data_IF_908993879941
#
_entry.id   IF_908993879941
#
_cell.length_a   1.000
_cell.length_b   1.000
_cell.length_c   1.000
_cell.angle_alpha   90.00
_cell.angle_beta   90.00
_cell.angle_gamma   90.00
#
_symmetry.space_group_name_H-M   'P 1'
#
loop_
_entity.id
_entity.type
_entity.pdbx_description
1 polymer ?
#
# COMPACT_ATOMS: atom_id res chain seq x y z
N UNK A 1 16.68 24.78 -67.11
CA UNK A 1 15.64 24.82 -66.32
C UNK A 1 15.42 23.76 -65.75
N UNK A 2 15.32 24.08 -64.03
CA UNK A 2 15.77 23.08 -63.22
C UNK A 2 13.82 22.73 -62.51
N UNK A 3 14.09 21.66 -62.34
CA UNK A 3 12.78 21.21 -62.22
C UNK A 3 13.25 20.75 -60.62
N UNK A 4 11.84 21.54 -59.62
CA UNK A 4 12.03 21.51 -58.44
C UNK A 4 11.11 19.81 -58.10
N UNK A 5 11.55 19.41 -56.90
CA UNK A 5 10.82 18.28 -56.65
C UNK A 5 10.17 19.38 -55.17
N UNK A 6 9.04 19.54 -55.37
CA UNK A 6 7.98 19.71 -53.84
C UNK A 6 7.92 18.41 -53.40
N UNK A 7 8.29 18.59 -52.06
CA UNK A 7 8.25 17.37 -50.88
C UNK A 7 7.28 17.92 -50.09
N UNK A 8 6.44 17.01 -50.24
CA UNK A 8 5.02 17.54 -49.69
C UNK A 8 4.98 16.78 -47.85
N UNK A 9 5.31 17.36 -47.27
CA UNK A 9 5.55 16.94 -45.67
C UNK A 9 4.16 16.59 -45.27
N UNK A 10 3.65 15.65 -44.57
CA UNK A 10 2.42 15.32 -44.03
C UNK A 10 2.97 14.96 -42.15
N UNK A 11 2.60 16.06 -41.82
CA UNK A 11 2.37 16.18 -40.34
C UNK A 11 1.24 15.37 -39.85
N UNK A 12 1.17 14.09 -40.01
CA UNK A 12 0.16 13.27 -38.57
C UNK A 12 0.79 13.71 -37.39
N UNK A 13 -0.09 14.81 -36.77
CA UNK A 13 -0.15 14.63 -35.63
C UNK A 13 -1.05 13.68 -34.81
N UNK A 14 -0.58 12.58 -34.82
CA UNK A 14 -1.37 11.40 -33.95
C UNK A 14 -1.66 12.18 -32.68
N UNK A 15 -3.31 12.87 -32.81
CA UNK A 15 -3.51 12.89 -31.54
C UNK A 15 -3.80 11.20 -30.74
N UNK A 16 -2.80 10.61 -29.39
CA UNK A 16 -3.26 9.93 -28.83
C UNK A 16 -4.49 10.18 -28.46
N UNK A 17 -6.10 9.92 -28.64
CA UNK A 17 -7.16 10.53 -27.41
C UNK A 17 -7.10 8.60 -27.01
N UNK A 18 -6.22 8.90 -25.68
CA UNK A 18 -6.57 8.74 -24.54
C UNK A 18 -8.61 8.27 -24.61
N UNK A 19 -8.85 7.40 -25.22
CA UNK A 19 -10.06 7.32 -24.30
C UNK A 19 -10.45 7.08 -23.11
N UNK A 20 -10.23 8.52 -22.77
CA UNK A 20 -10.55 8.32 -20.71
C UNK A 20 -12.24 8.02 -21.10
N UNK A 21 -12.43 6.81 -20.21
CA UNK A 21 -13.80 6.29 -20.20
C UNK A 21 -13.99 6.42 -18.71
N UNK A 22 -15.40 6.83 -18.20
CA UNK A 22 -15.58 7.18 -16.91
C UNK A 22 -16.18 5.84 -16.34
N UNK A 23 -15.38 5.75 -15.06
CA UNK A 23 -15.53 4.55 -14.31
C UNK A 23 -17.26 4.58 -13.83
N UNK A 24 -17.77 3.25 -13.86
CA UNK A 24 -18.85 2.78 -13.28
C UNK A 24 -19.07 1.90 -12.22
N UNK A 25 -19.02 2.30 -11.10
CA UNK A 25 -19.39 1.23 -9.50
C UNK A 25 -20.51 0.61 -9.53
N UNK A 26 -20.83 -0.71 -9.43
CA UNK A 26 -22.11 -0.74 -8.98
C UNK A 26 -22.16 -0.62 -7.67
N UNK A 27 -23.46 -0.13 -6.83
CA UNK A 27 -23.65 -0.28 -5.87
C UNK A 27 -24.92 -1.68 -5.21
N UNK A 28 -24.46 -2.04 -4.50
CA UNK A 28 -25.46 -2.89 -4.03
C UNK A 28 -26.34 -2.23 -2.97
N UNK A 29 -27.65 -2.78 -2.87
CA UNK A 29 -28.64 -2.56 -1.82
C UNK A 29 -27.95 -2.30 -0.38
N UNK A 30 -27.78 -1.50 0.89
CA UNK A 30 -26.80 -1.36 1.77
C UNK A 30 -25.48 -0.55 1.94
N UNK A 31 -25.02 -1.18 2.72
CA UNK A 31 -23.08 -0.34 2.72
C UNK A 31 -22.48 -0.87 1.24
N UNK A 32 -21.60 0.11 0.62
CA UNK A 32 -20.74 -0.09 -0.16
C UNK A 32 -18.94 0.81 -0.04
N UNK A 33 -18.23 0.03 0.41
CA UNK A 33 -17.28 0.57 0.47
C UNK A 33 -16.41 1.11 -1.37
N UNK A 34 -16.48 2.49 -1.43
CA UNK A 34 -16.53 3.03 -3.06
C UNK A 34 -14.94 3.90 -2.32
N UNK A 35 -14.23 3.87 -4.01
CA UNK A 35 -13.30 5.30 -4.04
C UNK A 35 -13.55 5.42 -4.96
N UNK A 36 -13.21 7.05 -5.08
CA UNK A 36 -13.42 8.02 -6.31
C UNK A 36 -11.85 8.59 -6.55
N UNK A 37 -11.10 8.09 -7.44
CA UNK A 37 -9.55 8.00 -8.27
C UNK A 37 -10.31 9.43 -9.48
N UNK A 38 -10.55 10.11 -9.76
CA UNK A 38 -11.10 10.72 -10.82
C UNK A 38 -11.96 12.02 -10.23
N UNK A 39 -11.90 13.53 -11.01
CA UNK A 39 -12.25 14.72 -10.84
C UNK A 39 -13.71 14.44 -12.11
N UNK A 40 -14.60 15.57 -11.97
CA UNK A 40 -15.50 15.86 -12.90
C UNK A 40 -14.68 15.81 -14.07
N UNK A 41 -15.39 15.92 -14.97
CA UNK A 41 -14.41 16.06 -16.45
C UNK A 41 -14.10 17.82 -16.47
N UNK A 42 -14.77 18.72 -15.60
CA UNK A 42 -14.46 20.58 -15.00
C UNK A 42 -13.24 20.25 -14.68
N UNK A 43 -12.50 19.26 -14.30
CA UNK A 43 -11.52 19.57 -12.68
C UNK A 43 -11.84 19.49 -11.22
N UNK A 44 -13.34 19.71 -11.45
CA UNK A 44 -13.65 19.60 -10.08
C UNK A 44 -14.05 18.37 -9.20
N UNK A 45 -14.46 18.40 -8.15
CA UNK A 45 -15.00 17.42 -7.38
C UNK A 45 -16.37 17.38 -7.11
N UNK A 46 -16.78 15.83 -7.12
CA UNK A 46 -18.26 15.79 -7.25
C UNK A 46 -19.41 16.18 -6.26
N UNK A 47 -20.13 16.52 -6.87
CA UNK A 47 -21.26 17.46 -6.27
C UNK A 47 -22.33 16.45 -5.73
N UNK A 48 -22.37 16.59 -3.96
CA UNK A 48 -23.40 15.60 -3.87
C UNK A 48 -24.61 15.75 -3.95
N UNK A 49 -25.11 16.93 -4.55
CA UNK A 49 -26.63 17.48 -4.60
C UNK A 49 -26.73 16.73 -6.74
N UNK A 50 -25.99 16.73 -7.36
CA UNK A 50 -25.80 16.18 -8.35
C UNK A 50 -25.96 14.69 -8.15
N UNK A 51 -25.10 14.00 -7.55
CA UNK A 51 -24.76 12.61 -7.11
C UNK A 51 -26.37 12.12 -6.76
N UNK A 52 -26.84 12.74 -5.62
CA UNK A 52 -28.11 12.34 -4.92
C UNK A 52 -29.84 12.41 -6.12
N UNK A 53 -29.35 13.91 -6.85
CA UNK A 53 -30.38 13.85 -8.16
C UNK A 53 -30.25 12.50 -9.21
N UNK A 54 -29.50 12.50 -9.49
CA UNK A 54 -29.05 11.41 -10.75
C UNK A 54 -29.01 10.00 -10.02
N UNK A 55 -28.67 10.02 -8.84
CA UNK A 55 -28.75 8.28 -7.98
C UNK A 55 -29.77 8.36 -6.67
N UNK A 56 -31.05 8.47 -6.96
CA UNK A 56 -32.43 8.70 -6.28
C UNK A 56 -32.33 7.77 -5.16
N UNK A 57 -31.28 6.47 -5.19
CA UNK A 57 -31.33 5.27 -4.46
C UNK A 57 -30.29 5.56 -2.82
N UNK A 58 -29.31 7.35 -2.66
CA UNK A 58 -28.29 7.27 -2.00
C UNK A 58 -28.85 7.76 -0.68
N UNK A 59 -28.87 7.58 0.26
CA UNK A 59 -29.40 7.59 1.65
C UNK A 59 -28.40 8.43 2.77
N UNK A 60 -26.83 7.91 2.70
CA UNK A 60 -25.91 8.31 3.29
C UNK A 60 -24.38 7.93 2.78
N UNK A 61 -23.77 8.88 3.07
CA UNK A 61 -22.38 8.67 2.75
C UNK A 61 -21.22 9.04 4.14
N UNK A 62 -20.44 8.07 4.23
CA UNK A 62 -19.76 8.50 4.98
C UNK A 62 -18.11 7.70 5.13
N UNK A 63 -17.19 9.36 5.52
CA UNK A 63 -15.74 9.45 5.33
C UNK A 63 -15.35 9.64 6.78
N UNK A 64 -13.88 9.07 6.27
CA UNK A 64 -12.66 9.34 7.99
C UNK A 64 -11.68 10.42 7.45
N UNK A 65 -11.64 11.31 7.75
CA UNK A 65 -10.66 12.14 7.40
C UNK A 65 -9.78 12.73 8.74
N UNK A 66 -8.23 12.96 8.48
CA UNK A 66 -7.68 12.67 10.20
C UNK A 66 -8.36 12.10 11.24
N UNK A 67 -8.63 10.53 11.50
CA UNK A 67 -9.10 10.16 12.67
C UNK A 67 -10.64 10.85 12.66
N UNK A 68 -11.23 11.33 11.84
CA UNK A 68 -12.63 12.01 12.31
C UNK A 68 -13.91 11.47 11.30
N UNK A 69 -14.80 11.37 11.59
CA UNK A 69 -15.82 10.93 10.96
C UNK A 69 -17.06 11.99 10.71
N UNK A 70 -17.06 11.88 8.97
CA UNK A 70 -18.23 12.76 8.45
C UNK A 70 -18.99 12.11 7.90
N UNK A 71 -19.79 12.81 7.82
CA UNK A 71 -20.91 12.22 7.32
C UNK A 71 -22.11 12.99 6.62
N UNK A 72 -22.75 12.51 5.28
CA UNK A 72 -23.89 13.56 4.63
C UNK A 72 -25.15 12.21 4.76
N UNK A 73 -26.14 13.05 4.80
CA UNK A 73 -27.64 12.46 4.77
C UNK A 73 -28.32 12.89 4.06
N UNK A 74 -29.09 12.40 3.18
CA UNK A 74 -29.39 12.88 1.56
C UNK A 74 -30.95 13.08 2.14
N UNK A 75 -31.74 12.71 3.15
CA UNK A 75 -32.91 12.84 3.73
C UNK A 75 -33.24 14.52 4.19
N UNK A 76 -31.62 15.35 4.46
CA UNK A 76 -31.97 16.45 4.80
C UNK A 76 -32.32 17.22 3.88
N UNK A 77 -33.03 18.42 4.03
CA UNK A 77 -33.07 19.41 2.71
C UNK A 77 -32.09 20.00 2.10
N UNK A 78 -32.22 19.98 0.93
CA UNK A 78 -30.91 20.93 0.21
C UNK A 78 -30.30 22.09 0.65
N UNK A 79 -31.49 23.25 0.72
CA UNK A 79 -31.35 24.08 1.39
C UNK A 79 -30.28 24.21 2.91
N UNK A 80 -30.00 22.65 3.59
CA UNK A 80 -29.87 23.14 4.60
C UNK A 80 -27.93 22.31 4.82
N UNK A 81 -27.70 21.84 3.55
CA UNK A 81 -26.58 20.94 3.40
C UNK A 81 -25.36 21.97 4.22
N UNK A 82 -25.39 22.56 3.85
CA UNK A 82 -24.17 23.96 4.19
C UNK A 82 -23.58 23.59 5.53
N UNK A 83 -24.55 24.10 6.64
CA UNK A 83 -24.76 23.98 7.75
C UNK A 83 -24.66 22.52 8.86
N UNK A 84 -25.58 21.62 8.18
CA UNK A 84 -26.07 19.90 8.24
C UNK A 84 -25.25 19.34 8.44
N UNK A 85 -24.27 19.11 7.15
CA UNK A 85 -23.55 17.75 6.73
C UNK A 85 -22.29 18.21 6.74
N UNK A 86 -21.37 17.30 7.18
CA UNK A 86 -19.97 16.76 7.69
C UNK A 86 -18.73 17.43 6.42
N UNK A 87 -19.83 17.25 4.94
CA UNK A 87 -19.35 17.86 4.10
C UNK A 87 -20.46 17.98 2.26
N UNK A 88 -19.88 18.71 1.34
CA UNK A 88 -21.12 18.27 0.11
C UNK A 88 -20.55 18.32 -0.88
N UNK A 89 -19.21 17.67 -0.98
CA UNK A 89 -18.47 16.55 -2.18
C UNK A 89 -17.99 15.44 -2.30
N UNK A 90 -17.53 14.28 -3.14
CA UNK A 90 -16.69 13.95 -3.30
C UNK A 90 -15.45 13.93 -4.03
N UNK A 91 -14.18 14.08 -2.99
CA UNK A 91 -12.63 14.46 -3.45
C UNK A 91 -12.33 13.49 -3.79
N UNK A 92 -11.59 13.31 -4.64
CA UNK A 92 -10.45 12.48 -5.33
C UNK A 92 -9.18 11.81 -4.57
N UNK A 93 -8.98 10.50 -4.67
CA UNK A 93 -8.74 9.76 -3.22
C UNK A 93 -9.11 9.82 -2.49
N UNK A 94 -9.87 10.20 -1.88
CA UNK A 94 -10.48 9.46 -0.73
C UNK A 94 -11.60 8.51 -0.71
N UNK A 95 -11.81 7.07 0.12
CA UNK A 95 -12.77 6.32 0.45
C UNK A 95 -13.98 6.62 0.82
N UNK A 96 -14.72 6.09 0.23
CA UNK A 96 -16.33 6.68 1.29
C UNK A 96 -17.62 5.25 1.30
N UNK A 97 -18.18 5.28 2.65
CA UNK A 97 -18.84 3.87 2.47
C UNK A 97 -20.56 4.70 2.26
N UNK A 98 -21.04 4.13 1.36
CA UNK A 98 -22.18 4.54 0.35
C UNK A 98 -23.47 3.86 0.75
N UNK A 99 -23.85 4.04 1.90
CA UNK A 99 -25.62 3.24 1.60
C UNK A 99 -26.84 3.97 0.50
N UNK A 100 -27.18 2.65 -0.10
CA UNK A 100 -28.26 2.97 -1.34
C UNK A 100 -29.07 2.23 -0.50
N UNK A 101 -30.58 2.27 -1.05
CA UNK A 101 -32.16 2.05 -0.78
C UNK A 101 -31.89 0.71 -1.81
N UNK A 102 -31.49 1.10 -2.60
CA UNK A 102 -31.74 -0.25 -3.73
C UNK A 102 -30.57 -0.66 -4.53
N UNK A 103 -30.27 -1.47 -5.38
CA UNK A 103 -29.29 -1.56 -6.27
C UNK A 103 -29.02 -0.48 -7.24
N UNK A 104 -27.72 0.35 -7.31
CA UNK A 104 -27.81 1.65 -8.45
C UNK A 104 -26.55 1.42 -8.97
N UNK A 105 -26.50 2.15 -9.77
CA UNK A 105 -25.12 2.59 -10.58
C UNK A 105 -24.40 4.07 -10.26
N UNK A 106 -22.97 4.10 -9.60
CA UNK A 106 -22.23 5.39 -9.20
C UNK A 106 -21.14 5.54 -10.66
N UNK A 107 -21.31 6.53 -11.52
CA UNK A 107 -20.46 6.76 -12.81
C UNK A 107 -19.72 8.31 -11.89
N UNK A 108 -18.32 7.30 -11.41
CA UNK A 108 -17.33 8.76 -11.41
C UNK A 108 -16.45 8.89 -12.82
N UNK A 109 -16.12 10.18 -12.75
CA UNK A 109 -15.90 10.81 -13.94
C UNK A 109 -14.22 10.11 -14.63
N UNK A 110 -13.68 11.03 -15.36
CA UNK A 110 -12.59 10.87 -16.35
C UNK A 110 -11.35 11.20 -16.09
N UNK A 111 -11.18 11.98 -15.38
CA UNK A 111 -9.94 12.79 -15.15
C UNK A 111 -9.10 12.28 -13.97
N UNK A 112 -8.28 11.04 -13.88
CA UNK A 112 -7.96 10.16 -13.06
C UNK A 112 -6.89 10.93 -12.33
N UNK A 113 -6.39 10.87 -10.82
CA UNK A 113 -5.81 11.17 -10.55
C UNK A 113 -4.35 10.29 -10.18
N UNK A 114 -3.20 10.79 -10.18
CA UNK A 114 -1.77 10.03 -9.39
C UNK A 114 -2.03 9.43 -8.34
N UNK A 115 -1.37 8.50 -7.91
CA UNK A 115 -0.98 7.63 -6.48
C UNK A 115 -0.32 8.98 -5.64
N UNK A 116 0.33 9.72 -6.49
CA UNK A 116 1.40 10.51 -5.87
C UNK A 116 0.01 11.76 -5.40
N UNK A 117 -0.85 11.79 -5.78
CA UNK A 117 -1.80 13.00 -5.39
C UNK A 117 -2.59 12.54 -4.23
N UNK A 118 -1.97 11.64 -3.50
CA UNK A 118 -2.76 10.65 -2.40
C UNK A 118 -1.81 10.79 -1.22
N UNK A 119 -2.59 11.38 -0.18
CA UNK A 119 -1.50 11.94 0.96
C UNK A 119 -2.37 11.04 2.44
N UNK A 120 -1.26 10.25 2.97
CA UNK A 120 -1.67 9.35 4.25
C UNK A 120 -0.75 9.68 5.29
N UNK A 121 -1.44 9.31 6.64
CA UNK A 121 -1.30 9.70 7.81
C UNK A 121 -0.71 8.40 8.57
N UNK A 122 -0.11 8.48 9.88
CA UNK A 122 0.19 6.94 10.35
C UNK A 122 -1.17 6.62 11.04
N UNK A 123 -1.09 5.31 11.05
CA UNK A 123 -2.69 4.62 11.10
C UNK A 123 -3.45 4.17 9.94
N UNK A 124 -5.04 4.64 10.11
CA UNK A 124 -5.99 3.70 9.03
C UNK A 124 -6.13 5.29 8.32
N UNK A 125 -6.29 4.83 7.59
CA UNK A 125 -6.43 6.20 6.09
C UNK A 125 -7.92 5.40 5.07
N UNK A 126 -8.90 6.30 5.37
CA UNK A 126 -10.04 5.52 4.22
C UNK A 126 -9.66 6.33 2.64
N UNK A 127 -9.21 5.79 1.64
CA UNK A 127 -8.38 5.94 1.15
C UNK A 127 -9.14 5.48 -0.68
N UNK A 128 -9.31 6.35 -1.62
CA UNK A 128 -9.27 5.49 -3.34
C UNK A 128 -7.87 5.82 -3.84
N UNK A 129 -7.49 4.63 -4.50
CA UNK A 129 -6.32 4.11 -4.99
C UNK A 129 -6.51 3.64 -5.95
N UNK A 130 -5.56 4.53 -7.37
CA UNK A 130 -5.87 4.26 -8.99
C UNK A 130 -5.41 2.73 -9.16
N UNK A 131 -5.77 2.36 -9.72
CA UNK A 131 -5.44 1.06 -10.81
C UNK A 131 -3.74 1.15 -10.43
N UNK A 132 -3.17 -0.24 -9.77
CA UNK A 132 -1.73 -0.68 -9.22
C UNK A 132 -1.58 -1.61 -8.87
N UNK A 133 -0.16 -1.91 -9.05
CA UNK A 133 -0.04 -2.99 -8.62
C UNK A 133 0.25 -2.81 -7.01
N UNK A 134 0.48 -3.42 -5.95
CA UNK A 134 0.57 -3.20 -4.19
C UNK A 134 2.39 -2.97 -3.99
N UNK A 135 2.83 -2.92 -5.16
CA UNK A 135 4.75 -2.93 -4.92
C UNK A 135 4.82 -1.74 -5.19
N UNK A 136 3.94 -0.50 -6.14
CA UNK A 136 4.05 0.68 -6.70
C UNK A 136 3.62 1.86 -5.33
N UNK A 137 2.61 1.10 -4.04
CA UNK A 137 1.70 1.77 -3.47
C UNK A 137 3.17 1.98 -2.34
N UNK A 138 4.03 0.70 -2.09
CA UNK A 138 4.82 0.05 -1.29
C UNK A 138 5.80 1.55 -1.55
N UNK A 139 6.57 1.69 -2.81
CA UNK A 139 6.93 2.36 -3.10
C UNK A 139 6.55 3.82 -2.80
N UNK A 140 5.34 4.46 -2.99
CA UNK A 140 5.35 5.28 -2.78
C UNK A 140 5.37 5.74 -1.31
N UNK A 141 4.67 5.12 -0.61
CA UNK A 141 4.68 5.28 0.48
C UNK A 141 6.27 5.21 1.26
N UNK A 142 6.98 4.72 0.82
CA UNK A 142 8.49 4.93 1.42
C UNK A 142 9.30 6.03 1.14
N UNK A 143 8.97 6.97 -0.24
CA UNK A 143 9.00 8.39 -0.33
C UNK A 143 8.58 9.14 1.08
N UNK A 144 7.41 9.06 1.54
CA UNK A 144 7.19 9.74 2.22
C UNK A 144 7.43 9.38 3.55
N UNK A 145 8.48 8.40 4.19
CA UNK A 145 8.74 7.64 5.42
C UNK A 145 7.92 6.69 5.94
N UNK A 146 6.63 6.88 5.01
CA UNK A 146 5.73 5.60 5.62
C UNK A 146 6.30 4.06 5.08
N UNK A 147 5.84 2.94 5.87
CA UNK A 147 5.06 1.78 5.64
C UNK A 147 3.88 1.34 5.97
N UNK A 148 3.76 0.40 4.73
CA UNK A 148 2.22 -0.14 4.34
C UNK A 148 2.56 -1.78 5.52
N UNK A 149 1.45 -1.41 6.35
CA UNK A 149 0.94 -2.49 7.20
C UNK A 149 0.08 -3.38 6.75
N UNK A 150 -1.23 -3.05 6.41
CA UNK A 150 -2.44 -3.92 5.83
C UNK A 150 -3.35 -2.89 4.97
N UNK A 151 -3.97 -3.30 4.28
CA UNK A 151 -4.92 -3.13 3.51
C UNK A 151 -6.06 -3.80 3.55
N UNK A 152 -7.26 -3.39 3.52
CA UNK A 152 -8.42 -3.66 3.54
C UNK A 152 -9.89 -3.40 3.02
N UNK A 153 -10.20 -4.12 1.98
CA UNK A 153 -11.41 -3.67 1.33
C UNK A 153 -12.69 -4.82 1.62
N UNK A 154 -13.77 -4.10 0.98
CA UNK A 154 -15.00 -4.69 1.09
C UNK A 154 -15.46 -5.06 -0.44
N UNK A 155 -16.07 -6.26 -0.77
CA UNK A 155 -16.43 -6.13 -2.16
C UNK A 155 -17.59 -7.79 -2.04
N UNK A 156 -18.72 -7.07 -2.79
CA UNK A 156 -19.91 -7.84 -2.41
C UNK A 156 -20.28 -8.64 -0.97
N UNK A 157 -19.96 -7.38 0.11
CA UNK A 157 -20.26 -7.99 1.45
C UNK A 157 -19.27 -8.86 1.91
N UNK A 158 -18.33 -8.88 1.60
CA UNK A 158 -16.88 -9.75 1.78
C UNK A 158 -15.59 -9.01 2.23
N UNK A 159 -15.14 -9.36 2.57
CA UNK A 159 -13.87 -8.87 3.45
C UNK A 159 -12.60 -9.75 3.09
N UNK A 160 -12.10 -8.54 2.22
CA UNK A 160 -10.44 -9.21 2.08
C UNK A 160 -9.23 -7.92 2.25
N UNK A 161 -8.19 -9.04 2.53
CA UNK A 161 -7.01 -8.45 3.14
C UNK A 161 -5.91 -8.56 2.66
N UNK A 162 -4.50 -7.54 2.44
CA UNK A 162 -3.24 -7.47 2.43
C UNK A 162 -2.54 -7.45 3.42
N UNK A 163 -1.54 -8.34 3.66
CA UNK A 163 -0.75 -8.41 5.09
C UNK A 163 0.73 -7.77 4.40
N UNK A 164 1.26 -6.42 4.87
CA UNK A 164 2.73 -6.29 3.99
C UNK A 164 3.73 -7.45 4.75
N UNK A 165 3.62 -7.93 5.82
CA UNK A 165 4.52 -8.88 6.76
C UNK A 165 4.40 -10.14 6.38
N UNK A 166 3.65 -10.28 5.29
CA UNK A 166 3.71 -11.47 4.49
C UNK A 166 4.95 -11.48 3.43
N UNK A 167 5.74 -12.32 2.80
CA UNK A 167 7.11 -12.35 2.11
C UNK A 167 6.58 -12.59 0.53
N UNK A 168 7.04 -11.31 -0.03
CA UNK A 168 6.44 -11.24 -1.63
C UNK A 168 5.85 -12.61 -2.59
N UNK A 169 7.04 -13.45 -2.46
CA UNK A 169 6.85 -14.65 -2.61
C UNK A 169 5.72 -15.78 -2.65
N UNK A 170 5.17 -15.29 -1.75
CA UNK A 170 4.01 -15.93 -0.46
C UNK A 170 2.62 -15.05 -0.99
N UNK A 171 2.65 -13.94 -1.54
CA UNK A 171 1.45 -13.26 -1.72
C UNK A 171 0.18 -13.70 -2.71
N UNK A 172 0.54 -14.30 -4.01
CA UNK A 172 -0.48 -15.47 -4.43
C UNK A 172 -0.83 -16.07 -4.06
N UNK A 173 -0.56 -16.63 -2.90
CA UNK A 173 -1.18 -17.76 -2.12
C UNK A 173 -2.07 -17.23 -0.63
N UNK A 174 -1.58 -16.56 -0.36
CA UNK A 174 -1.71 -16.19 1.33
C UNK A 174 -2.40 -14.71 1.15
N UNK A 175 -2.85 -14.24 0.31
CA UNK A 175 -3.38 -12.48 0.44
C UNK A 175 -5.12 -13.15 -0.61
N UNK A 176 -5.60 -11.85 0.19
CA UNK A 176 -6.97 -11.79 0.01
C UNK A 176 -6.85 -11.24 -1.82
N UNK A 177 -6.05 -10.34 -2.14
CA UNK A 177 -5.43 -9.52 -3.48
C UNK A 177 -4.78 -9.19 -3.62
N UNK A 178 -4.29 -8.91 -4.55
CA UNK A 178 -2.60 -8.70 -5.12
C UNK A 178 -2.46 -7.32 -5.91
N UNK A 179 -3.70 -6.64 -6.51
CA UNK A 179 -3.59 -6.05 -6.86
C UNK A 179 -4.30 -4.72 -6.77
N UNK A 180 -4.56 -3.50 -6.39
CA UNK A 180 -5.75 -2.41 -6.81
C UNK A 180 -6.76 -2.40 -7.49
N UNK A 181 -7.66 -2.02 -7.81
CA UNK A 181 -8.57 -1.97 -8.39
C UNK A 181 -9.65 -0.69 -8.43
N UNK A 182 -9.35 0.34 -9.39
CA UNK A 182 -10.25 1.40 -9.58
C UNK A 182 -11.79 1.25 -9.16
N UNK A 183 -11.86 2.40 -8.74
CA UNK A 183 -13.38 2.63 -8.10
C UNK A 183 -13.67 1.73 -6.44
N UNK A 184 -12.73 0.96 -6.14
CA UNK A 184 -12.76 0.39 -4.93
C UNK A 184 -13.24 1.43 -3.80
N UNK A 185 -13.49 1.26 -2.67
CA UNK A 185 -12.95 1.94 -1.32
C UNK A 185 -11.76 0.64 -0.63
N UNK A 186 -10.74 1.66 -0.33
CA UNK A 186 -9.89 0.75 0.64
C UNK A 186 -9.39 1.29 1.85
N UNK A 187 -9.43 0.48 3.32
CA UNK A 187 -8.95 0.91 4.46
C UNK A 187 -7.37 0.59 4.30
N UNK A 188 -6.69 1.37 4.55
CA UNK A 188 -5.08 1.21 4.29
C UNK A 188 -3.99 1.80 5.36
N UNK A 189 -3.42 0.86 6.43
CA UNK A 189 -2.95 1.07 7.66
C UNK A 189 -1.79 1.45 7.44
N UNK A 190 -1.26 2.52 7.24
CA UNK A 190 0.56 3.01 7.46
C UNK A 190 0.98 2.82 8.36
N UNK A 191 2.37 2.79 8.63
CA UNK A 191 3.41 3.29 9.96
C UNK A 191 4.15 4.24 9.84
N UNK A 192 4.23 5.32 10.49
CA UNK A 192 5.26 6.26 9.92
C UNK A 192 6.54 5.51 10.58
N UNK A 193 7.35 5.78 10.27
CA UNK A 193 9.14 5.52 11.00
C UNK A 193 9.49 6.86 12.10
N UNK A 194 9.17 6.28 13.31
CA UNK A 194 9.28 6.85 14.77
C UNK A 194 10.78 7.42 14.84
N UNK A 195 11.58 6.46 14.50
CA UNK A 195 13.44 6.45 14.58
C UNK A 195 14.04 5.33 14.35
N UNK A 196 15.03 5.05 15.03
CA UNK A 196 15.91 3.49 15.65
C UNK A 196 16.90 4.02 16.37
N UNK A 197 17.03 2.76 17.08
CA UNK A 197 18.38 2.53 18.34
C UNK A 197 19.27 1.52 18.05
N UNK A 198 20.12 1.44 18.57
CA UNK A 198 20.96 0.35 18.46
C UNK A 198 21.75 -0.36 19.03
N UNK A 199 21.52 -1.69 19.52
CA UNK A 199 21.63 -2.78 21.26
C UNK A 199 23.12 -2.61 20.92
N UNK A 200 23.21 -3.03 22.51
CA UNK A 200 24.81 -3.52 22.84
C UNK A 200 25.26 -4.74 22.30
N UNK A 201 24.72 -5.11 21.74
CA UNK A 201 25.39 -6.31 20.49
C UNK A 201 25.21 -5.80 19.32
N UNK A 202 24.65 -4.77 18.78
CA UNK A 202 25.17 -4.24 17.45
C UNK A 202 24.16 -4.50 16.84
N UNK A 203 23.24 -4.87 16.80
CA UNK A 203 21.44 -4.77 16.24
C UNK A 203 21.11 -3.45 16.35
N UNK A 204 20.18 -3.08 14.79
CA UNK A 204 19.72 -1.67 14.70
C UNK A 204 17.88 -2.17 15.07
N UNK A 205 17.53 -1.47 15.16
CA UNK A 205 16.20 -1.53 15.54
C UNK A 205 15.41 -0.08 15.42
N UNK A 206 15.06 -0.54 14.12
CA UNK A 206 14.32 0.74 13.37
C UNK A 206 12.52 0.34 13.94
N UNK A 207 12.13 1.35 14.55
CA UNK A 207 10.68 1.94 15.30
C UNK A 207 9.69 2.37 14.29
N UNK A 208 8.46 1.64 14.48
CA UNK A 208 7.40 1.99 13.66
C UNK A 208 5.51 2.09 14.63
N UNK A 209 5.34 3.19 14.00
CA UNK A 209 4.25 3.74 15.16
C UNK A 209 2.95 4.28 14.07
N UNK A 210 1.69 3.51 14.40
CA UNK A 210 0.52 4.51 13.91
C UNK A 210 -0.30 5.46 14.05
N UNK A 211 0.91 6.35 14.86
CA UNK A 211 1.19 8.05 15.62
C UNK A 211 1.93 8.34 14.32
N UNK A 212 1.88 9.75 14.41
CA UNK A 212 3.10 10.71 13.91
C UNK A 212 3.79 11.65 15.09
N UNK A 213 4.95 11.92 14.85
CA UNK A 213 5.43 12.39 16.54
C UNK A 213 5.02 12.25 17.84
N UNK A 214 5.48 11.26 17.60
CA UNK A 214 5.60 10.71 19.43
C UNK A 214 6.95 10.85 19.81
N UNK A 215 7.10 10.41 21.30
CA UNK A 215 8.11 10.44 22.06
C UNK A 215 9.02 8.76 22.03
N UNK A 216 10.34 9.07 21.47
CA UNK A 216 10.76 7.44 22.08
C UNK A 216 12.24 7.44 22.64
N UNK A 217 12.28 8.80 23.28
CA UNK A 217 13.53 9.02 24.03
C UNK A 217 13.53 7.95 25.37
N UNK A 218 13.16 7.73 25.58
CA UNK A 218 12.84 6.71 26.83
C UNK A 218 13.13 5.08 26.39
N UNK A 219 12.03 4.76 25.23
CA UNK A 219 12.50 3.28 24.35
C UNK A 219 13.87 3.24 23.76
N UNK A 220 14.29 4.45 23.22
CA UNK A 220 15.83 4.73 22.20
C UNK A 220 17.03 4.16 23.29
N UNK A 221 16.70 4.57 24.72
CA UNK A 221 17.80 4.54 25.52
C UNK A 221 18.00 3.21 26.28
N UNK A 222 16.66 2.84 26.08
CA UNK A 222 16.19 1.56 27.00
C UNK A 222 16.95 0.22 25.72
N UNK A 223 16.65 0.53 24.86
CA UNK A 223 17.19 -0.59 23.40
C UNK A 223 19.06 -0.42 23.51
N UNK A 224 19.28 0.93 23.38
CA UNK A 224 20.79 1.07 23.48
C UNK A 224 21.63 0.49 24.96
N UNK A 225 20.71 0.25 26.23
CA UNK A 225 21.34 -0.16 26.99
C UNK A 225 21.07 -1.91 27.22
N UNK A 226 20.35 -2.40 26.25
CA UNK A 226 19.64 -3.84 26.28
C UNK A 226 20.57 -4.22 25.05
N UNK A 227 20.85 -6.01 25.02
CA UNK A 227 20.71 -6.98 24.01
C UNK A 227 19.77 -7.08 23.31
N UNK A 228 19.84 -7.84 21.89
CA UNK A 228 18.46 -7.39 21.29
C UNK A 228 17.59 -8.63 21.24
N UNK A 229 18.34 -9.94 22.48
CA UNK A 229 17.21 -10.73 23.58
C UNK A 229 16.61 -9.97 24.21
N UNK A 230 17.45 -9.00 24.84
CA UNK A 230 16.40 -9.02 26.04
C UNK A 230 15.47 -7.67 26.04
N UNK A 231 15.53 -6.93 24.85
CA UNK A 231 14.37 -6.03 24.58
C UNK A 231 12.87 -6.72 24.14
N UNK A 232 12.24 -7.81 24.65
CA UNK A 232 11.13 -7.95 24.54
C UNK A 232 10.69 -7.65 26.06
N UNK A 233 11.41 -7.63 26.90
CA UNK A 233 11.33 -6.73 28.30
C UNK A 233 10.87 -5.56 28.27
N UNK A 234 10.82 -4.62 27.18
CA UNK A 234 11.11 -2.89 26.92
C UNK A 234 9.35 -2.90 26.57
N UNK A 235 8.90 -1.64 27.24
CA UNK A 235 7.41 -0.83 26.84
C UNK A 235 7.58 -0.56 25.81
N UNK A 236 7.17 -1.03 24.99
CA UNK A 236 6.98 -0.09 23.50
C UNK A 236 5.92 1.35 23.42
N UNK A 237 5.00 1.12 24.08
CA UNK A 237 4.08 1.83 24.02
C UNK A 237 3.50 2.21 22.64
N UNK A 238 3.68 3.87 22.48
CA UNK A 238 3.19 3.66 20.78
C UNK A 238 3.77 3.05 19.55
N UNK A 239 4.79 2.67 19.50
CA UNK A 239 5.63 1.92 18.77
C UNK A 239 4.89 0.03 18.69
N UNK A 240 3.82 0.05 17.48
CA UNK A 240 3.17 -0.85 16.94
C UNK A 240 4.07 -2.34 16.21
N UNK A 241 5.33 -1.49 15.56
CA UNK A 241 6.07 -2.43 14.79
C UNK A 241 7.23 -2.05 14.89
N UNK A 242 8.17 -3.31 15.01
CA UNK A 242 10.03 -2.91 14.78
C UNK A 242 10.19 -3.78 13.61
N UNK A 243 11.45 -3.73 12.94
CA UNK A 243 12.57 -3.87 12.36
C UNK A 243 13.83 -4.17 12.79
N UNK A 244 14.11 -5.34 12.87
CA UNK A 244 15.41 -5.55 13.74
C UNK A 244 16.69 -5.66 12.18
N UNK A 245 17.49 -5.04 12.29
CA UNK A 245 18.67 -5.71 11.32
C UNK A 245 20.29 -5.64 11.84
N UNK A 246 21.05 -6.33 10.93
CA UNK A 246 22.40 -6.40 11.27
C UNK A 246 23.10 -6.88 9.76
N UNK A 247 24.50 -6.61 10.04
CA UNK A 247 25.36 -6.75 9.00
C UNK A 247 26.29 -7.73 9.19
N UNK A 248 26.83 -8.88 8.35
CA UNK A 248 27.51 -9.81 8.22
C UNK A 248 27.86 -9.98 7.00
N UNK A 249 29.66 -9.75 7.12
CA UNK A 249 30.64 -9.68 6.09
C UNK A 249 30.53 -8.61 5.33
N UNK A 250 29.69 -7.44 5.61
CA UNK A 250 29.19 -6.44 4.81
C UNK A 250 27.82 -6.44 3.90
N UNK A 251 27.36 -7.36 4.35
CA UNK A 251 25.60 -7.94 4.08
C UNK A 251 24.84 -7.65 4.95
N UNK A 252 23.53 -6.57 4.93
CA UNK A 252 22.58 -6.42 5.55
C UNK A 252 21.41 -7.69 5.69
N UNK A 253 21.37 -7.52 6.47
CA UNK A 253 19.78 -8.30 6.95
C UNK A 253 18.75 -8.02 8.07
N UNK A 254 17.72 -8.04 7.41
CA UNK A 254 16.64 -7.37 8.25
C UNK A 254 15.60 -8.66 8.52
N UNK A 255 14.67 -8.31 9.59
CA UNK A 255 13.23 -9.32 10.05
C UNK A 255 12.77 -8.64 9.09
N UNK A 256 11.37 -9.44 8.51
CA UNK A 256 9.77 -8.70 8.67
C UNK A 256 9.97 -8.14 9.78
N UNK A 257 8.75 -7.42 9.68
CA UNK A 257 7.65 -6.64 10.76
C UNK A 257 7.47 -7.38 12.44
N UNK A 258 7.95 -7.40 13.28
CA UNK A 258 7.63 -7.49 14.63
C UNK A 258 6.83 -6.70 15.38
N UNK A 259 5.51 -7.50 15.29
CA UNK A 259 4.27 -6.71 16.10
C UNK A 259 4.75 -6.43 18.10
N UNK A 260 4.82 -5.61 18.35
CA UNK A 260 5.07 -5.38 19.98
C UNK A 260 4.11 -5.37 20.54
N UNK A 261 2.64 -5.44 20.35
CA UNK A 261 1.80 -5.87 20.72
C UNK A 261 0.96 -7.17 20.92
N UNK A 262 1.65 -8.23 20.05
CA UNK A 262 1.23 -9.60 19.99
C UNK A 262 2.44 -10.17 19.86
N UNK A 263 2.07 -11.61 20.62
CA UNK A 263 3.33 -12.81 20.67
C UNK A 263 4.54 -12.06 20.43
N UNK A 264 4.77 -11.01 20.72
CA UNK A 264 6.31 -10.43 20.60
C UNK A 264 7.94 -11.14 20.86
N UNK A 265 7.56 -11.40 22.25
CA UNK A 265 8.77 -12.33 22.86
C UNK A 265 9.16 -13.62 22.02
N UNK A 266 8.03 -14.11 21.80
CA UNK A 266 7.90 -15.59 20.47
C UNK A 266 8.53 -15.05 18.97
N UNK A 267 7.71 -14.29 18.83
CA UNK A 267 7.97 -14.20 17.52
C UNK A 267 9.62 -13.04 17.19
N UNK A 268 10.45 -12.77 18.10
CA UNK A 268 11.40 -12.13 18.10
C UNK A 268 12.71 -12.79 18.78
N UNK A 269 12.16 -13.94 19.42
CA UNK A 269 13.16 -15.66 19.54
C UNK A 269 13.28 -16.37 18.30
N UNK A 270 11.68 -16.20 17.57
CA UNK A 270 11.74 -16.82 15.94
C UNK A 270 12.76 -16.38 14.64
N UNK A 271 12.51 -14.72 15.21
CA UNK A 271 13.62 -14.18 14.07
C UNK A 271 15.11 -13.83 14.38
N UNK A 272 15.08 -13.98 15.83
CA UNK A 272 16.69 -13.84 16.11
C UNK A 272 17.97 -15.08 15.52
N UNK A 273 16.57 -16.34 15.99
CA UNK A 273 17.11 -17.81 15.71
C UNK A 273 16.96 -18.11 14.01
N UNK A 274 15.95 -17.55 13.44
CA UNK A 274 15.91 -17.87 11.95
C UNK A 274 16.47 -17.23 10.51
N UNK A 275 16.07 -15.89 11.22
CA UNK A 275 16.08 -15.17 10.53
C UNK A 275 17.50 -14.25 10.31
N UNK A 276 17.93 -13.66 11.50
CA UNK A 276 19.47 -13.09 12.05
C UNK A 276 20.16 -14.17 12.52
N UNK A 277 20.36 -14.97 12.38
CA UNK A 277 20.99 -16.24 12.94
C UNK A 277 22.99 -16.15 12.67
N UNK A 278 23.54 -15.17 12.77
CA UNK A 278 24.93 -14.98 12.05
C UNK A 278 25.50 -16.38 11.19
N UNK A 279 25.39 -17.62 11.85
CA UNK A 279 25.87 -18.90 11.57
C UNK A 279 24.91 -19.28 10.62
N UNK A 280 23.43 -19.22 10.48
CA UNK A 280 22.71 -19.75 9.52
C UNK A 280 22.66 -18.62 7.94
N UNK A 281 23.07 -17.16 8.38
CA UNK A 281 23.44 -16.72 7.48
C UNK A 281 24.53 -16.63 6.56
N UNK A 282 25.77 -17.19 7.35
CA UNK A 282 26.99 -17.50 6.30
C UNK A 282 26.96 -18.35 6.15
N UNK A 283 26.29 -20.19 6.74
CA UNK A 283 25.72 -21.37 5.92
C UNK A 283 25.20 -20.79 5.10
N UNK A 284 23.64 -19.82 4.64
CA UNK A 284 23.47 -19.46 3.43
C UNK A 284 24.56 -18.81 2.65
N UNK A 285 25.34 -18.07 2.62
CA UNK A 285 25.80 -17.32 2.20
C UNK A 285 27.21 -18.64 1.16
N UNK A 286 27.87 -18.88 2.50
CA UNK A 286 29.16 -20.27 1.92
C UNK A 286 28.04 -21.06 1.13
N UNK A 287 26.93 -21.38 0.76
CA UNK A 287 26.17 -22.65 -0.03
C UNK A 287 25.55 -21.81 -1.57
N UNK A 288 25.68 -20.47 -1.19
CA UNK A 288 25.44 -19.26 -2.34
C UNK A 288 27.04 -18.71 -3.09
N UNK A 289 27.87 -19.39 -2.50
CA UNK A 289 29.10 -19.05 -3.06
C UNK A 289 29.24 -19.91 -3.90
N UNK A 290 29.18 -19.47 -5.33
CA UNK A 290 29.53 -20.52 -6.36
C UNK A 290 28.75 -21.44 -6.88
N UNK A 291 27.57 -21.02 -8.03
CA UNK A 291 27.22 -22.16 -8.76
C UNK A 291 26.76 -21.31 -9.87
N UNK A 292 27.24 -21.28 -10.66
CA UNK A 292 26.53 -20.48 -12.03
C UNK A 292 25.98 -21.68 -12.69
N UNK A 293 24.57 -21.78 -12.64
CA UNK A 293 24.11 -22.85 -13.74
C UNK A 293 23.72 -21.89 -15.51
N UNK A 294 24.40 -22.73 -16.02
CA UNK A 294 24.16 -22.94 -17.20
C UNK A 294 23.03 -23.51 -18.03
N UNK A 295 21.68 -23.00 -18.44
CA UNK A 295 20.98 -23.73 -19.54
C UNK A 295 20.96 -23.60 -20.75
N UNK A 296 20.96 -24.62 -21.59
CA UNK A 296 21.09 -24.22 -22.78
C UNK A 296 19.12 -24.71 -23.35
N UNK A 297 18.25 -23.30 -23.85
CA UNK A 297 17.37 -23.60 -24.44
C UNK A 297 17.01 -24.30 -25.76
N UNK A 298 16.88 -25.35 -26.14
CA UNK A 298 16.68 -25.55 -27.82
C UNK A 298 15.25 -25.64 -27.90
N UNK A 299 15.07 -25.02 -29.22
CA UNK A 299 13.40 -24.64 -29.44
C UNK A 299 12.59 -25.75 -28.94
N UNK A 300 11.41 -25.82 -28.31
CA UNK A 300 10.48 -27.00 -28.33
C UNK A 300 11.07 -28.08 -27.38
N UNK A 301 12.10 -27.43 -26.25
CA UNK A 301 12.42 -28.86 -25.45
C UNK A 301 12.55 -28.30 -24.07
N UNK A 302 12.37 -29.24 -22.95
CA UNK A 302 12.04 -29.15 -21.60
C UNK A 302 13.83 -28.75 -21.20
N UNK A 303 14.21 -27.77 -20.52
CA UNK A 303 15.53 -27.65 -19.75
C UNK A 303 16.10 -28.58 -19.35
N UNK A 304 17.33 -29.02 -19.73
CA UNK A 304 18.10 -29.82 -18.99
C UNK A 304 19.79 -29.00 -18.54
N UNK A 305 20.01 -29.52 -17.39
CA UNK A 305 21.60 -29.44 -17.03
C UNK A 305 22.89 -29.85 -17.88
N UNK A 306 23.62 -28.74 -18.28
CA UNK A 306 24.61 -29.03 -19.34
C UNK A 306 25.89 -29.64 -18.73
N UNK A 307 26.56 -29.57 -17.05
CA UNK A 307 27.47 -30.21 -16.14
C UNK A 307 27.24 -29.39 -14.97
N UNK A 308 27.15 -30.52 -13.72
CA UNK A 308 27.66 -30.45 -12.60
C UNK A 308 29.22 -29.98 -12.37
N UNK A 309 29.85 -28.63 -11.89
CA UNK A 309 30.91 -28.49 -11.56
C UNK A 309 32.24 -27.31 -12.52
N UNK A 310 32.01 -26.67 -12.30
CA UNK A 310 33.63 -25.11 -12.89
C UNK A 310 33.93 -24.75 -11.26
N UNK A 311 34.95 -25.54 -10.38
CA UNK A 311 35.39 -24.95 -9.34
C UNK A 311 36.59 -23.89 -10.28
N UNK A 312 36.68 -22.87 -10.01
CA UNK A 312 38.20 -22.05 -10.53
C UNK A 312 38.87 -22.03 -8.60
N UNK A 313 39.80 -22.38 -9.14
CA UNK A 313 40.72 -22.18 -7.28
C UNK A 313 41.59 -21.05 -7.93
N UNK A 314 41.37 -20.34 -7.03
CA UNK A 314 42.86 -19.26 -6.74
C UNK A 314 42.34 -17.98 -7.51
#
# INVERSE_FOLDING_TARGET
MRNRKIALSLVASSCLVSSLSATTIQLHQGWNLVGVTSKEDNGLNYQLSKLVQENSGIRTIITSEDGKWKSFDASVPESMWGFAQGFTELQPGKGYWIKVDKDSNLTIGDTPISLEDIQFQAGWNLVALPSSDISELIKQLEKSKLKLNTIITSEDGKWKSFDASVPENMWGFAQGFTSIDDGKGYWVKVQAVAGSATTLDGYNVELYSDKDNIDISSIKSQIENSKVADIASIDFGDISNIVISTSVDGVQYSSPYINTNSNFSTTLSSVLNDTLNPEKIKENIATSGTSIYVYAVSEGGAAHLLSPMLRFMK
#
